data_IF_790243384263
#
_entry.id   IF_790243384263
#
_cell.length_a   1.000
_cell.length_b   1.000
_cell.length_c   1.000
_cell.angle_alpha   90.00
_cell.angle_beta   90.00
_cell.angle_gamma   90.00
#
_symmetry.space_group_name_H-M   'P 1'
#
loop_
_entity.id
_entity.type
_entity.pdbx_description
1 polymer ?
#
# COMPACT_ATOMS: atom_id res chain seq x y z
N UNK A 1 -18.18 -17.96 -19.15
CA UNK A 1 -17.15 -18.41 -17.86
C UNK A 1 -15.80 -18.60 -18.89
N UNK A 2 -15.29 -17.46 -19.47
CA UNK A 2 -13.81 -17.43 -20.00
C UNK A 2 -13.62 -15.88 -19.55
N UNK A 3 -12.49 -16.90 -18.56
CA UNK A 3 -11.23 -15.26 -17.66
C UNK A 3 -10.70 -15.00 -18.73
N UNK A 4 -10.40 -13.97 -19.19
CA UNK A 4 -9.34 -13.52 -20.76
C UNK A 4 -8.12 -13.33 -19.40
N UNK A 5 -6.75 -14.25 -20.02
CA UNK A 5 -5.35 -14.15 -18.92
C UNK A 5 -4.72 -13.38 -20.32
N UNK A 6 -3.95 -12.47 -19.98
CA UNK A 6 -2.93 -12.24 -21.44
C UNK A 6 -1.64 -11.77 -20.51
N UNK A 7 -0.60 -11.78 -20.98
CA UNK A 7 0.65 -11.16 -20.41
C UNK A 7 0.67 -10.41 -21.25
N UNK A 8 0.77 -8.95 -20.56
CA UNK A 8 2.06 -7.67 -21.14
C UNK A 8 3.43 -7.59 -21.09
N UNK A 9 4.11 -6.88 -21.72
CA UNK A 9 5.22 -6.00 -21.27
C UNK A 9 5.04 -4.37 -21.12
N UNK A 10 4.66 -4.01 -20.25
CA UNK A 10 4.14 -2.36 -20.62
C UNK A 10 5.45 -1.42 -19.91
N UNK A 11 5.43 -0.75 -21.11
CA UNK A 11 6.85 0.39 -21.67
C UNK A 11 6.44 1.35 -20.53
N UNK A 12 7.52 2.01 -19.19
CA UNK A 12 6.74 3.37 -18.56
C UNK A 12 7.94 3.89 -18.73
N UNK A 13 9.59 3.53 -19.78
CA UNK A 13 10.25 4.56 -20.04
C UNK A 13 9.70 6.29 -20.15
N UNK A 14 9.22 6.43 -21.24
CA UNK A 14 8.06 7.94 -21.56
C UNK A 14 8.12 8.23 -19.60
N UNK A 15 8.25 8.14 -18.40
CA UNK A 15 7.77 8.51 -17.56
C UNK A 15 8.97 9.25 -16.96
N UNK A 16 10.27 9.40 -17.16
CA UNK A 16 11.21 9.39 -16.89
C UNK A 16 11.66 10.96 -17.50
N UNK A 17 11.11 11.92 -18.91
CA UNK A 17 10.97 12.61 -18.94
C UNK A 17 10.54 13.64 -17.94
N UNK A 18 9.67 12.86 -16.83
CA UNK A 18 8.51 13.75 -16.21
C UNK A 18 9.59 13.80 -14.81
N UNK A 19 9.31 15.16 -13.63
CA UNK A 19 9.70 14.82 -12.54
C UNK A 19 9.87 13.95 -11.54
N UNK A 20 11.40 13.88 -10.71
CA UNK A 20 11.50 12.79 -9.90
C UNK A 20 10.40 12.24 -9.04
N UNK A 21 9.80 13.38 -8.42
CA UNK A 21 8.94 12.87 -7.48
C UNK A 21 7.51 12.74 -8.06
N UNK A 22 7.33 12.78 -9.31
CA UNK A 22 5.97 12.17 -9.57
C UNK A 22 6.00 10.78 -10.67
N UNK A 23 7.26 10.24 -10.12
CA UNK A 23 7.72 8.93 -11.10
C UNK A 23 6.88 7.75 -10.95
N UNK A 24 6.86 7.84 -9.80
CA UNK A 24 5.86 6.45 -9.50
C UNK A 24 4.50 6.12 -9.44
N UNK A 25 3.99 8.08 -9.15
CA UNK A 25 2.26 7.85 -9.27
C UNK A 25 1.98 7.86 -10.72
N UNK A 26 2.68 8.40 -11.22
CA UNK A 26 2.90 8.48 -13.18
C UNK A 26 2.48 7.23 -13.22
N UNK A 27 3.43 5.97 -13.40
CA UNK A 27 3.96 4.76 -13.26
C UNK A 27 2.43 4.37 -12.87
N UNK A 28 1.75 4.26 -12.11
CA UNK A 28 0.46 3.84 -11.55
C UNK A 28 -0.66 3.95 -12.43
N UNK A 29 -0.43 5.76 -13.01
CA UNK A 29 -1.94 5.70 -13.42
C UNK A 29 -1.73 5.49 -14.70
N UNK A 30 -0.65 5.60 -15.60
CA UNK A 30 -0.21 4.49 -16.77
C UNK A 30 -0.43 3.28 -16.74
N UNK A 31 -0.15 2.27 -15.91
CA UNK A 31 -1.34 0.94 -15.67
C UNK A 31 -2.09 1.28 -15.78
N UNK A 32 -3.28 2.06 -14.99
CA UNK A 32 -4.90 1.84 -15.08
C UNK A 32 -4.90 2.60 -16.54
N UNK A 33 -4.18 3.40 -16.91
CA UNK A 33 -4.48 3.71 -18.28
C UNK A 33 -4.20 2.98 -19.67
N UNK A 34 -3.50 1.80 -19.49
CA UNK A 34 -3.09 1.01 -20.15
C UNK A 34 -3.49 -0.15 -20.40
N UNK A 35 -4.49 -0.76 -19.33
CA UNK A 35 -5.34 -1.56 -18.82
C UNK A 35 -6.56 -1.00 -19.22
N UNK A 36 -6.92 0.31 -19.06
CA UNK A 36 -8.27 0.77 -20.03
C UNK A 36 -8.38 0.67 -21.15
N UNK A 37 -7.09 1.44 -21.91
CA UNK A 37 -6.80 0.93 -22.93
C UNK A 37 -7.01 -0.03 -23.75
N UNK A 38 -6.52 -1.38 -23.73
CA UNK A 38 -5.98 -2.81 -24.26
C UNK A 38 -7.52 -3.86 -23.84
N UNK A 39 -7.52 -3.75 -22.66
CA UNK A 39 -7.98 -4.78 -21.91
C UNK A 39 -10.24 -4.61 -21.95
N UNK A 40 -10.45 -2.95 -22.19
CA UNK A 40 -11.63 -2.23 -22.31
C UNK A 40 -11.89 -2.31 -20.71
N UNK A 41 -11.20 -2.20 -19.94
CA UNK A 41 -11.36 -2.23 -18.33
C UNK A 41 -12.23 -0.95 -17.99
N UNK A 42 -13.56 -1.70 -17.33
CA UNK A 42 -14.23 -0.49 -16.24
C UNK A 42 -13.44 0.03 -15.16
N UNK A 43 -13.18 -1.21 -14.24
CA UNK A 43 -12.25 -0.65 -12.71
C UNK A 43 -11.25 -1.60 -13.29
N UNK A 44 -10.43 -1.39 -12.78
CA UNK A 44 -8.65 -1.58 -12.25
C UNK A 44 -8.35 -1.98 -10.87
N UNK A 45 -7.92 -3.32 -10.49
CA UNK A 45 -6.98 -3.26 -9.79
C UNK A 45 -5.61 -3.85 -9.64
N UNK A 46 -4.95 -3.36 -8.26
CA UNK A 46 -3.33 -3.71 -9.20
C UNK A 46 -3.05 -4.11 -8.06
N UNK A 47 -2.14 -5.78 -8.16
CA UNK A 47 -2.06 -6.34 -6.62
C UNK A 47 -0.67 -5.84 -6.03
N UNK A 48 -0.58 -5.55 -5.06
CA UNK A 48 0.04 -5.40 -4.02
C UNK A 48 1.55 -5.73 -4.35
N UNK A 49 2.16 -7.13 -5.10
CA UNK A 49 3.10 -7.41 -5.54
C UNK A 49 3.57 -6.48 -6.50
N UNK A 50 2.58 -6.15 -7.52
CA UNK A 50 3.11 -5.32 -8.20
C UNK A 50 3.03 -3.77 -8.07
N UNK A 51 2.49 -3.46 -7.20
CA UNK A 51 2.65 -2.00 -6.69
C UNK A 51 4.32 -1.80 -5.65
N UNK A 52 4.68 -2.60 -5.25
CA UNK A 52 5.85 -2.64 -4.24
C UNK A 52 7.19 -3.27 -5.48
N UNK A 53 6.90 -3.48 -6.73
CA UNK A 53 8.15 -4.10 -7.62
C UNK A 53 8.00 -2.69 -8.74
N UNK A 54 7.03 -1.96 -8.60
CA UNK A 54 6.81 -0.29 -8.98
C UNK A 54 7.96 0.74 -8.33
N UNK A 55 7.43 0.45 -6.74
CA UNK A 55 8.18 1.25 -5.66
C UNK A 55 9.76 0.67 -5.50
N UNK A 56 10.28 -0.39 -5.90
CA UNK A 56 11.63 -1.55 -5.36
C UNK A 56 12.50 -0.76 -4.95
N UNK A 57 13.20 0.09 -5.71
CA UNK A 57 14.27 1.07 -5.64
C UNK A 57 13.66 2.33 -5.00
N UNK A 58 12.72 3.56 -5.54
CA UNK A 58 11.84 4.45 -5.21
C UNK A 58 11.23 5.16 -5.98
N UNK A 59 10.36 6.20 -5.36
CA UNK A 59 9.32 6.89 -5.90
C UNK A 59 10.03 7.24 -6.93
N UNK A 60 11.88 7.68 -6.92
CA UNK A 60 12.25 8.60 -7.92
C UNK A 60 12.69 7.64 -9.44
N UNK A 61 12.52 6.21 -9.09
CA UNK A 61 13.34 5.54 -9.90
C UNK A 61 12.60 4.18 -10.07
N UNK A 62 11.28 4.32 -10.85
CA UNK A 62 10.34 3.55 -10.99
C UNK A 62 10.87 2.63 -12.18
N UNK A 63 10.88 1.48 -12.23
CA UNK A 63 11.49 0.47 -13.42
C UNK A 63 10.81 0.97 -14.93
N UNK A 64 11.76 0.45 -15.46
CA UNK A 64 11.29 1.51 -17.11
C UNK A 64 10.63 0.42 -17.71
N UNK A 65 10.67 -0.53 -17.54
CA UNK A 65 9.45 -1.67 -18.14
C UNK A 65 8.76 -2.77 -17.66
N UNK A 66 7.40 -3.18 -17.10
CA UNK A 66 6.85 -4.39 -16.28
C UNK A 66 6.13 -5.09 -17.04
N UNK A 67 6.78 -6.37 -16.40
CA UNK A 67 5.85 -7.66 -17.45
C UNK A 67 4.72 -8.44 -16.25
N UNK A 68 3.24 -7.74 -17.18
CA UNK A 68 2.57 -7.95 -15.65
C UNK A 68 1.32 -8.69 -16.78
N UNK A 69 0.83 -9.69 -15.23
CA UNK A 69 -0.49 -10.77 -15.93
C UNK A 69 -1.60 -9.59 -15.52
N UNK A 70 -2.56 -9.35 -16.73
CA UNK A 70 -4.15 -9.13 -16.73
C UNK A 70 -4.63 -10.20 -16.98
N UNK A 71 -5.67 -10.22 -15.97
CA UNK A 71 -6.77 -11.33 -15.47
C UNK A 71 -8.00 -10.45 -15.70
N UNK A 72 -8.86 -10.75 -16.52
CA UNK A 72 -10.39 -10.17 -16.81
C UNK A 72 -11.79 -10.52 -16.51
N UNK A 73 -12.55 -10.22 -15.55
CA UNK A 73 -13.43 -10.92 -15.45
C UNK A 73 -14.55 -10.21 -16.36
N UNK A 74 -15.85 -11.64 -16.21
CA UNK A 74 -17.03 -11.16 -17.30
C UNK A 74 -17.63 -9.63 -17.16
N UNK A 75 -17.23 -9.18 -15.58
CA UNK A 75 -17.82 -7.71 -15.41
C UNK A 75 -16.81 -6.21 -15.39
N UNK A 76 -15.81 -6.99 -16.91
CA UNK A 76 -15.31 -5.92 -17.35
C UNK A 76 -14.21 -4.96 -16.11
N UNK A 77 -14.40 -6.03 -14.61
CA UNK A 77 -12.93 -5.80 -13.66
C UNK A 77 -12.10 -6.34 -14.22
N UNK A 78 -10.65 -5.69 -13.99
CA UNK A 78 -9.03 -6.24 -14.30
C UNK A 78 -8.09 -6.17 -13.20
N UNK A 79 -7.74 -7.36 -12.82
CA UNK A 79 -6.56 -7.43 -11.45
C UNK A 79 -5.35 -8.16 -12.69
N UNK A 80 -4.33 -6.69 -12.14
CA UNK A 80 -3.05 -6.62 -12.81
C UNK A 80 -2.43 -7.03 -11.67
N UNK A 81 -1.32 -8.44 -12.08
CA UNK A 81 -0.44 -9.28 -11.19
C UNK A 81 1.04 -9.06 -11.67
N UNK A 82 1.99 -9.12 -10.61
CA UNK A 82 3.21 -9.21 -11.18
C UNK A 82 3.89 -10.80 -11.80
N UNK A 83 4.51 -10.62 -13.34
CA UNK A 83 4.36 -11.39 -13.90
C UNK A 83 6.24 -12.44 -13.25
N UNK A 84 5.39 -13.91 -12.78
CA UNK A 84 6.36 -14.31 -12.54
C UNK A 84 6.35 -14.52 -10.19
N UNK A 85 5.30 -13.50 -9.61
CA UNK A 85 5.02 -13.58 -8.78
C UNK A 85 3.67 -14.65 -9.00
N UNK A 86 3.23 -15.81 -8.68
CA UNK A 86 2.37 -16.67 -8.15
C UNK A 86 1.52 -16.22 -6.97
N UNK A 87 0.64 -15.61 -7.23
CA UNK A 87 -0.33 -15.59 -6.61
C UNK A 87 -0.40 -17.01 -5.00
N UNK A 88 0.39 -16.55 -4.18
CA UNK A 88 0.30 -17.49 -2.78
C UNK A 88 -0.94 -17.63 -2.76
N UNK A 89 -1.35 -19.08 -3.11
CA UNK A 89 -2.92 -19.53 -2.94
C UNK A 89 -2.09 -19.51 -1.66
N UNK A 90 -2.84 -19.24 -0.07
CA UNK A 90 -2.50 -19.75 1.12
C UNK A 90 -3.52 -20.95 0.98
N UNK A 91 -2.58 -22.13 0.64
CA UNK A 91 -2.69 -23.49 1.15
C UNK A 91 -2.03 -23.81 2.54
N UNK A 92 -2.86 -23.48 3.35
CA UNK A 92 -2.14 -23.52 5.12
C UNK A 92 -2.90 -24.97 5.55
N UNK A 93 -3.01 -25.90 4.84
CA UNK A 93 -3.12 -27.24 5.40
C UNK A 93 -1.55 -27.27 6.69
N UNK A 94 -1.97 -27.75 7.75
CA UNK A 94 -1.44 -28.20 8.94
C UNK A 94 -1.06 -29.50 9.11
N UNK A 95 0.17 -29.39 10.19
CA UNK A 95 0.07 -31.25 10.61
C UNK A 95 1.48 -30.81 11.37
N UNK A 96 1.81 -30.86 12.51
CA UNK A 96 2.23 -30.42 13.42
C UNK A 96 3.39 -30.47 14.90
N UNK A 97 3.43 -30.02 15.60
CA UNK A 97 4.38 -30.03 17.10
C UNK A 97 5.69 -30.65 17.45
N UNK A 98 6.60 -30.60 18.45
CA UNK A 98 6.50 -30.11 19.60
C UNK A 98 7.49 -29.19 19.91
N UNK A 99 6.89 -28.01 20.87
CA UNK A 99 7.16 -28.22 22.44
C UNK A 99 8.78 -28.04 23.53
N UNK A 100 8.87 -26.94 23.03
CA UNK A 100 10.07 -26.77 24.65
C UNK A 100 9.54 -25.18 25.01
N UNK A 101 8.85 -25.00 25.93
CA UNK A 101 8.31 -23.95 26.91
C UNK A 101 7.99 -24.40 27.90
N UNK A 102 8.10 -24.21 29.27
CA UNK A 102 7.68 -22.77 29.63
C UNK A 102 9.11 -22.40 30.49
N UNK A 103 9.41 -21.01 30.88
CA UNK A 103 8.56 -20.15 31.89
C UNK A 103 8.94 -18.90 31.55
N UNK A 104 8.40 -17.97 31.49
CA UNK A 104 7.44 -17.01 31.94
C UNK A 104 8.00 -16.08 33.35
N UNK A 105 8.47 -14.67 32.56
CA UNK A 105 7.01 -14.18 33.43
C UNK A 105 8.14 -12.88 34.08
N UNK A 106 6.98 -11.69 33.37
CA UNK A 106 7.14 -10.29 32.97
C UNK A 106 7.51 -9.16 32.10
N UNK A 107 6.82 -8.58 31.27
CA UNK A 107 5.87 -7.84 31.75
C UNK A 107 4.74 -7.14 30.37
N UNK A 108 4.03 -7.23 29.92
CA UNK A 108 2.57 -6.84 29.78
C UNK A 108 2.65 -5.25 30.91
N UNK A 109 2.87 -4.65 29.93
CA UNK A 109 2.47 -2.70 30.01
C UNK A 109 2.64 -1.95 28.45
N UNK A 110 1.80 -1.74 27.96
CA UNK A 110 2.04 -0.83 26.80
C UNK A 110 0.82 -0.42 26.35
N UNK A 111 -0.13 -0.14 27.26
CA UNK A 111 -2.05 0.33 26.69
C UNK A 111 -1.96 1.46 27.34
N UNK A 112 -1.22 2.48 27.40
CA UNK A 112 -1.38 3.53 27.84
C UNK A 112 -0.43 4.77 26.93
N UNK A 113 -0.99 5.14 25.96
CA UNK A 113 -0.50 6.33 25.03
C UNK A 113 -1.13 7.15 25.05
N UNK A 114 -2.69 6.91 25.07
CA UNK A 114 -4.03 7.92 24.89
C UNK A 114 -4.56 8.93 26.22
N UNK A 115 -4.69 8.23 27.27
CA UNK A 115 -5.02 9.27 28.32
C UNK A 115 -3.80 10.72 28.95
N UNK A 116 -2.42 10.09 28.45
CA UNK A 116 -1.49 11.92 29.08
C UNK A 116 -1.67 12.89 27.54
N UNK A 117 -2.44 12.87 26.57
CA UNK A 117 -1.95 13.98 25.76
C UNK A 117 -3.18 14.86 26.19
N UNK A 118 -4.38 14.28 26.62
CA UNK A 118 -5.83 14.84 27.33
C UNK A 118 -5.06 15.88 28.29
N UNK A 119 -4.47 15.58 29.36
CA UNK A 119 -4.27 15.75 30.10
C UNK A 119 -3.80 17.31 30.15
N UNK A 120 -2.56 16.98 29.48
CA UNK A 120 -1.53 18.15 28.94
C UNK A 120 -1.75 19.26 27.84
N UNK A 121 -3.43 19.43 27.66
CA UNK A 121 -4.08 20.29 26.41
C UNK A 121 -5.26 21.08 27.51
N UNK A 122 -5.93 20.82 28.60
CA UNK A 122 -6.44 21.11 29.53
C UNK A 122 -5.49 22.06 30.71
N UNK A 123 -4.08 21.68 31.14
CA UNK A 123 -3.39 22.74 32.05
C UNK A 123 -2.77 23.82 30.97
N UNK A 124 -2.77 23.49 29.42
CA UNK A 124 -2.14 24.43 28.72
C UNK A 124 -3.35 25.31 27.98
N UNK A 125 -4.87 25.18 28.10
CA UNK A 125 -5.74 25.88 28.00
C UNK A 125 -5.78 26.67 29.41
N UNK A 126 -5.95 26.41 30.61
CA UNK A 126 -5.92 27.13 31.78
C UNK A 126 -5.18 28.06 32.14
N UNK A 127 -3.34 28.22 31.71
CA UNK A 127 -2.56 28.61 31.74
C UNK A 127 -2.68 30.09 30.84
N UNK A 128 -3.07 29.62 29.50
CA UNK A 128 -3.68 30.87 28.54
C UNK A 128 -5.03 31.84 28.89
N UNK A 129 -5.89 30.95 29.78
CA UNK A 129 -6.70 31.78 30.55
C UNK A 129 -6.41 32.91 31.36
N UNK A 130 -5.45 32.25 32.37
CA UNK A 130 -4.82 32.69 33.27
C UNK A 130 -4.21 34.27 32.73
N UNK A 131 -3.36 34.15 31.97
CA UNK A 131 -2.42 35.01 31.24
C UNK A 131 -3.22 35.93 30.25
N UNK A 132 -4.51 35.62 29.99
CA UNK A 132 -5.05 36.69 29.61
C UNK A 132 -6.16 37.69 30.31
N UNK A 133 -6.67 36.85 31.74
CA UNK A 133 -6.83 37.55 32.80
C UNK A 133 -6.06 38.61 33.34
N UNK A 134 -4.07 38.48 33.72
CA UNK A 134 -3.60 39.36 33.96
C UNK A 134 -3.38 40.41 33.23
N UNK A 135 -3.63 40.60 32.19
CA UNK A 135 -3.59 41.26 30.77
C UNK A 135 -4.44 42.72 31.16
N UNK A 136 -5.63 42.02 31.37
CA UNK A 136 -6.90 42.89 31.49
C UNK A 136 -7.40 43.89 32.43
N UNK A 137 -6.44 43.61 33.70
CA UNK A 137 -6.64 44.12 34.74
C UNK A 137 -5.43 45.68 34.84
#
# INVERSE_FOLDING_TARGET
MANLQSVYTIPLGHIYKESRSKRARIAIRDLKAYARRHMKASKVYIGMALNEFIMRDSMNTPPRSVKVNAIKDEAGVVRLDLFGAEAKKPEHEAKPRPAKKPESAKKEEAEKPKEEKALSEAEKQARKEALKADIKK
#
